data_IF_206171107982
#
_entry.id   IF_206171107982
#
_cell.length_a   1.000
_cell.length_b   1.000
_cell.length_c   1.000
_cell.angle_alpha   90.00
_cell.angle_beta   90.00
_cell.angle_gamma   90.00
#
_symmetry.space_group_name_H-M   'P 1'
#
loop_
_entity.id
_entity.type
_entity.pdbx_description
1 polymer ?
#
# COMPACT_ATOMS: atom_id res chain seq x y z
N UNK A 1 17.56 -15.07 18.49
CA UNK A 1 16.60 -14.86 18.01
C UNK A 1 16.37 -13.21 17.31
N UNK A 2 16.50 -13.07 16.00
CA UNK A 2 16.10 -11.10 16.11
C UNK A 2 15.20 -10.63 16.80
N UNK A 3 14.72 -9.74 17.57
CA UNK A 3 13.66 -9.13 18.11
C UNK A 3 13.79 -8.18 16.81
N UNK A 4 12.39 -8.46 16.28
CA UNK A 4 11.77 -7.65 15.83
C UNK A 4 11.12 -6.26 16.12
N UNK A 5 12.06 -5.26 16.38
CA UNK A 5 11.75 -4.25 16.67
C UNK A 5 10.25 -3.89 16.00
N UNK A 6 9.19 -3.57 17.09
CA UNK A 6 7.92 -3.16 16.76
C UNK A 6 7.86 -1.57 16.91
N UNK A 7 8.21 -0.83 15.69
CA UNK A 7 7.62 0.28 15.46
C UNK A 7 6.60 0.99 15.67
N UNK A 8 5.76 1.76 16.25
CA UNK A 8 4.25 1.79 16.54
C UNK A 8 4.25 2.58 15.68
N UNK A 9 3.12 2.60 14.75
CA UNK A 9 2.35 3.30 13.45
C UNK A 9 2.51 4.96 13.53
N UNK A 10 2.92 5.50 12.81
CA UNK A 10 2.76 6.69 13.08
C UNK A 10 1.44 7.61 13.59
N UNK A 11 1.75 8.13 14.71
CA UNK A 11 0.20 8.90 15.28
C UNK A 11 -0.44 9.41 14.00
N UNK A 12 0.05 9.75 13.16
CA UNK A 12 -0.98 10.18 11.65
C UNK A 12 -1.44 9.22 11.15
N UNK A 13 -1.29 8.23 11.21
CA UNK A 13 -2.05 6.42 10.67
C UNK A 13 -2.92 6.29 11.39
N UNK A 14 -4.25 7.18 11.78
CA UNK A 14 -5.14 6.54 12.04
C UNK A 14 -6.06 5.99 11.31
N UNK A 15 -5.86 4.38 11.52
CA UNK A 15 -6.79 3.61 11.06
C UNK A 15 -8.14 3.26 11.44
N UNK A 16 -9.21 4.10 10.71
CA UNK A 16 -10.49 4.08 11.71
C UNK A 16 -11.48 2.90 10.50
N UNK A 17 -11.05 1.72 11.63
CA UNK A 17 -11.88 0.27 10.93
C UNK A 17 -13.29 0.83 11.35
N UNK A 18 -14.11 1.04 10.04
CA UNK A 18 -15.28 0.83 9.90
C UNK A 18 -16.21 0.52 10.82
N UNK A 19 -17.02 0.73 11.66
CA UNK A 19 -18.34 0.32 12.04
C UNK A 19 -18.91 -0.84 11.69
N UNK A 20 -19.57 -2.46 11.92
CA UNK A 20 -20.77 -2.81 10.90
C UNK A 20 -22.07 -1.80 10.21
N UNK A 21 -22.21 -1.34 11.35
CA UNK A 21 -23.54 -0.12 11.02
C UNK A 21 -23.11 0.37 9.76
N UNK A 22 -21.71 1.28 9.66
CA UNK A 22 -21.57 1.84 8.85
C UNK A 22 -20.89 1.20 7.30
N UNK A 23 -20.34 -0.06 7.37
CA UNK A 23 -20.65 -0.65 6.18
C UNK A 23 -22.18 -1.21 5.71
N UNK A 24 -23.13 -1.55 6.36
CA UNK A 24 -24.14 -1.82 6.19
C UNK A 24 -25.17 -0.94 5.70
N UNK A 25 -24.18 0.61 6.47
CA UNK A 25 -24.85 1.61 5.46
C UNK A 25 -24.29 2.10 4.28
N UNK A 26 -23.28 1.56 3.40
CA UNK A 26 -22.85 1.30 2.39
C UNK A 26 -21.63 2.48 2.60
N UNK A 27 -21.07 2.75 3.73
CA UNK A 27 -19.99 3.75 3.70
C UNK A 27 -18.96 2.87 3.29
N UNK A 28 -18.13 3.26 2.09
CA UNK A 28 -16.92 2.71 1.61
C UNK A 28 -15.68 2.98 2.38
N UNK A 29 -15.00 2.25 2.79
CA UNK A 29 -13.58 2.15 3.40
C UNK A 29 -13.16 3.15 2.34
N UNK A 30 -12.04 4.33 2.66
CA UNK A 30 -11.17 5.38 1.92
C UNK A 30 -9.97 4.83 2.58
N UNK A 31 -9.27 4.21 2.04
CA UNK A 31 -7.64 4.20 2.78
C UNK A 31 -7.08 4.51 0.95
N UNK A 32 -6.48 5.75 1.88
CA UNK A 32 -5.50 6.62 0.72
C UNK A 32 -4.36 6.16 0.56
N UNK A 33 -3.86 5.24 1.76
CA UNK A 33 -2.18 4.95 1.62
C UNK A 33 -2.11 3.38 1.36
N UNK A 34 -1.32 2.64 1.02
CA UNK A 34 -1.61 0.99 1.08
C UNK A 34 -0.21 0.86 1.04
N UNK A 35 0.55 0.12 2.10
CA UNK A 35 1.86 -0.76 1.93
C UNK A 35 1.83 -2.44 2.37
N UNK A 36 2.85 -2.67 1.12
CA UNK A 36 3.23 -4.11 0.73
C UNK A 36 4.50 -4.18 1.53
N UNK A 37 4.34 -5.53 2.42
CA UNK A 37 5.83 -5.72 2.66
C UNK A 37 5.69 -7.40 2.44
N UNK A 38 7.22 -8.21 3.05
CA UNK A 38 6.74 -9.56 3.05
C UNK A 38 8.14 -10.03 1.87
N UNK A 39 9.09 -9.47 1.49
CA UNK A 39 9.82 -9.99 -0.23
C UNK A 39 9.06 -10.28 -0.95
N UNK A 40 8.28 -9.56 -1.54
CA UNK A 40 7.41 -9.67 -2.74
C UNK A 40 7.97 -9.58 -3.94
N UNK A 41 7.66 -10.36 -5.34
CA UNK A 41 8.56 -10.52 -6.27
C UNK A 41 7.53 -10.07 -7.30
N UNK A 42 6.08 -10.08 -7.24
CA UNK A 42 5.36 -9.40 -8.18
C UNK A 42 3.86 -8.96 -7.32
N UNK A 43 3.50 -8.66 -8.00
CA UNK A 43 2.07 -7.56 -7.90
C UNK A 43 1.36 -8.05 -8.33
N UNK A 44 -0.55 -8.15 -8.15
CA UNK A 44 -1.26 -8.13 -8.89
C UNK A 44 -1.65 -7.25 -9.80
N UNK A 45 -2.00 -7.81 -11.21
CA UNK A 45 -2.60 -6.30 -12.19
C UNK A 45 -3.88 -5.67 -11.82
N UNK A 46 -4.79 -6.15 -10.38
CA UNK A 46 -5.53 -5.78 -9.91
C UNK A 46 -4.54 -4.84 -8.75
N UNK A 47 -3.77 -4.28 -8.43
CA UNK A 47 -3.34 -3.56 -7.78
C UNK A 47 -3.20 -1.55 -8.34
N UNK A 48 -3.01 -2.35 -9.73
CA UNK A 48 -2.93 -1.08 -10.42
C UNK A 48 -4.76 -0.12 -10.44
N UNK A 49 -5.57 -0.95 -10.41
CA UNK A 49 -6.75 -0.39 -10.19
C UNK A 49 -7.50 0.54 -9.48
N UNK A 50 -6.76 0.62 -8.01
CA UNK A 50 -6.82 1.25 -7.18
C UNK A 50 -6.40 2.85 -7.18
N UNK A 51 -7.30 3.26 -8.39
CA UNK A 51 -6.55 5.06 -8.33
C UNK A 51 -6.99 5.65 -7.09
N UNK A 52 -7.82 5.70 -6.70
CA UNK A 52 -8.42 6.44 -5.05
C UNK A 52 -6.94 6.18 -4.57
N UNK A 53 -5.81 5.81 -4.52
CA UNK A 53 -4.29 5.81 -3.81
C UNK A 53 -3.93 7.12 -4.11
N UNK A 54 -3.22 7.58 -2.55
CA UNK A 54 -2.52 8.63 -2.87
C UNK A 54 -0.73 8.45 -2.41
N UNK A 55 -0.76 7.51 -1.70
CA UNK A 55 0.66 6.76 -1.22
C UNK A 55 0.47 5.19 -1.14
N UNK A 56 2.19 4.86 -2.21
CA UNK A 56 2.02 3.21 -2.35
C UNK A 56 3.35 2.74 -1.71
N UNK A 57 3.63 2.26 -0.50
CA UNK A 57 4.64 1.92 0.37
C UNK A 57 4.94 0.04 -0.03
N UNK A 58 5.86 0.10 -0.99
CA UNK A 58 6.96 -1.20 -1.86
C UNK A 58 8.02 -1.23 -1.22
N UNK A 59 8.56 -0.05 -0.34
CA UNK A 59 10.03 -0.88 -0.07
C UNK A 59 9.99 -1.80 0.46
N UNK A 60 11.59 -2.43 0.72
CA UNK A 60 12.34 -3.56 1.50
C UNK A 60 11.21 -5.02 1.08
N UNK A 61 11.37 -4.60 -0.49
CA UNK A 61 10.25 -5.73 -1.41
C UNK A 61 11.80 -6.33 -1.97
N UNK A 62 11.41 -7.82 -3.19
CA UNK A 62 12.00 -8.24 -4.33
C UNK A 62 11.76 -7.69 -5.67
N UNK A 63 10.87 -6.60 -5.90
CA UNK A 63 10.09 -6.70 -7.28
C UNK A 63 11.51 -6.07 -7.93
N UNK A 64 11.23 -7.03 -9.22
CA UNK A 64 11.92 -6.83 -10.28
C UNK A 64 11.92 -5.91 -11.36
N UNK A 65 10.82 -5.81 -11.44
CA UNK A 65 9.81 -4.72 -12.51
C UNK A 65 8.95 -3.87 -11.90
N UNK A 66 8.57 -3.08 -12.46
CA UNK A 66 6.81 -2.27 -11.94
C UNK A 66 6.34 -2.44 -13.38
N UNK A 67 5.19 -2.90 -13.61
CA UNK A 67 4.66 -2.43 -15.17
C UNK A 67 4.14 -1.26 -15.36
N UNK A 68 4.08 -0.90 -16.23
CA UNK A 68 3.25 0.28 -17.12
C UNK A 68 1.81 1.04 -16.25
N UNK A 69 1.41 -0.42 -16.49
CA UNK A 69 -0.14 0.02 -15.44
C UNK A 69 0.03 0.59 -14.26
N UNK A 70 1.36 0.77 -13.54
CA UNK A 70 1.21 2.20 -12.46
C UNK A 70 0.73 3.28 -12.66
N UNK A 71 1.13 3.73 -14.04
CA UNK A 71 0.54 4.93 -14.87
C UNK A 71 -0.83 5.35 -14.33
N UNK A 72 -2.21 4.23 -13.81
CA UNK A 72 -3.17 4.30 -13.72
C UNK A 72 -3.51 4.86 -12.53
N UNK A 73 -2.85 5.03 -11.45
CA UNK A 73 -3.18 5.56 -10.76
C UNK A 73 -2.29 7.19 -10.00
N UNK A 74 -3.70 7.38 -10.75
CA UNK A 74 -2.82 8.96 -10.67
C UNK A 74 -3.65 9.57 -9.92
N UNK A 75 -3.79 9.62 -9.13
CA UNK A 75 -3.92 10.17 -7.81
C UNK A 75 -2.89 9.89 -7.05
N UNK A 76 -2.05 9.46 -7.48
CA UNK A 76 -0.84 8.79 -6.22
C UNK A 76 0.11 10.23 -6.53
N UNK A 77 0.22 10.54 -5.21
CA UNK A 77 1.52 11.55 -5.04
C UNK A 77 2.64 11.39 -4.27
N UNK A 78 2.58 9.95 -3.53
CA UNK A 78 3.75 9.45 -2.74
C UNK A 78 3.87 7.49 -3.28
N UNK A 79 5.00 7.69 -3.52
CA UNK A 79 5.81 6.10 -4.10
C UNK A 79 7.09 5.51 -3.68
N UNK A 80 6.71 5.40 -2.57
CA UNK A 80 8.36 4.10 -2.41
C UNK A 80 8.60 2.91 -2.63
N UNK A 81 9.86 2.97 -3.31
CA UNK A 81 9.86 2.05 -3.96
C UNK A 81 11.73 1.49 -3.87
N UNK A 82 12.25 2.14 -2.79
CA UNK A 82 13.13 1.89 -2.31
C UNK A 82 13.52 0.43 -1.60
N UNK A 83 14.85 0.00 -1.85
CA UNK A 83 15.18 -1.33 -1.56
C UNK A 83 15.10 -2.40 -2.21
N UNK A 84 14.66 -2.47 -3.45
CA UNK A 84 13.90 -3.21 -4.97
C UNK A 84 15.21 -3.95 -5.54
N UNK A 85 14.77 -4.89 -6.11
CA UNK A 85 15.91 -5.08 -7.20
C UNK A 85 15.60 -4.67 -8.84
N UNK A 86 14.84 -3.57 -8.76
CA UNK A 86 14.12 -2.70 -9.82
C UNK A 86 15.48 -2.82 -10.83
N UNK A 87 15.88 -2.32 -11.88
CA UNK A 87 16.61 -2.46 -12.99
C UNK A 87 16.37 -1.28 -13.62
#
# INVERSE_FOLDING_TARGET
MPKEKYDPPDPRRIYTIMSAEEVANGKKSHWAELEISGRVRSLSTSLWSLTHLTALHLNDNNLARIPPDIAKLHNLVYLDLSSNKLR
#
